data_IF_503489468993
#
_entry.id   IF_503489468993
#
_cell.length_a   1.000
_cell.length_b   1.000
_cell.length_c   1.000
_cell.angle_alpha   90.00
_cell.angle_beta   90.00
_cell.angle_gamma   90.00
#
_symmetry.space_group_name_H-M   'P 1'
#
loop_
_entity.id
_entity.type
_entity.pdbx_description
1 polymer ?
#
# COMPACT_ATOMS: atom_id res chain seq x y z
N UNK A 1 -10.49 -19.86 8.01
CA UNK A 1 -9.53 -19.16 7.91
C UNK A 1 -9.80 -17.48 8.81
N UNK A 2 -9.13 -17.59 9.59
CA UNK A 2 -8.60 -16.23 10.71
C UNK A 2 -7.65 -15.46 9.87
N UNK A 3 -8.00 -13.88 9.96
CA UNK A 3 -6.94 -13.14 8.96
C UNK A 3 -6.58 -12.19 10.60
N UNK A 4 -5.40 -11.85 10.75
CA UNK A 4 -4.91 -11.48 12.01
C UNK A 4 -4.45 -9.97 12.01
N UNK A 5 -5.51 -9.77 12.33
CA UNK A 5 -5.09 -7.29 12.18
C UNK A 5 -3.07 -7.32 12.57
N UNK A 6 -2.81 -7.99 13.18
CA UNK A 6 -1.21 -7.57 13.21
C UNK A 6 -0.24 -8.29 12.04
N UNK A 7 -0.47 -8.92 11.35
CA UNK A 7 -0.02 -9.24 10.08
C UNK A 7 -0.56 -8.51 9.16
N UNK A 8 -2.07 -8.23 8.87
CA UNK A 8 -2.40 -6.93 7.98
C UNK A 8 -1.36 -5.43 8.37
N UNK A 9 -0.73 -5.45 9.69
CA UNK A 9 -0.57 -4.11 9.72
C UNK A 9 1.43 -3.93 9.26
N UNK A 10 1.95 -5.68 9.93
CA UNK A 10 3.07 -5.81 8.85
C UNK A 10 3.29 -5.63 7.88
N UNK A 11 2.35 -6.36 6.97
CA UNK A 11 2.12 -6.06 5.72
C UNK A 11 2.33 -4.70 5.12
N UNK A 12 1.42 -3.89 5.29
CA UNK A 12 1.24 -2.48 5.22
C UNK A 12 2.65 -1.57 5.48
N UNK A 13 3.16 -2.09 6.52
CA UNK A 13 4.76 -1.56 6.99
C UNK A 13 5.75 -1.86 6.16
N UNK A 14 5.75 -3.33 5.83
CA UNK A 14 6.46 -3.31 4.58
C UNK A 14 6.58 -3.00 3.30
N UNK A 15 5.54 -2.73 2.56
CA UNK A 15 4.87 -2.25 1.46
C UNK A 15 5.55 -0.24 1.73
N UNK A 16 4.97 0.10 2.93
CA UNK A 16 5.88 1.45 3.09
C UNK A 16 7.58 1.36 2.77
N UNK A 17 7.96 0.26 3.68
CA UNK A 17 9.36 0.27 3.56
C UNK A 17 9.93 0.49 2.30
N UNK A 18 8.97 -0.13 1.19
CA UNK A 18 9.45 -0.50 -0.26
C UNK A 18 9.23 0.68 -1.11
N UNK A 19 8.02 1.85 -0.45
CA UNK A 19 8.15 2.96 -1.15
C UNK A 19 8.97 3.83 -1.16
N UNK A 20 9.70 3.82 0.10
CA UNK A 20 10.59 4.40 0.86
C UNK A 20 12.08 4.21 0.35
N UNK A 21 12.27 3.01 0.45
CA UNK A 21 13.59 2.80 -0.44
C UNK A 21 13.16 3.14 -2.03
N UNK A 22 12.03 3.42 -2.71
CA UNK A 22 12.71 3.75 -4.04
C UNK A 22 12.27 5.07 -3.95
N UNK A 23 11.86 5.92 -3.04
CA UNK A 23 12.05 7.05 -3.08
C UNK A 23 13.45 8.05 -2.65
N UNK A 24 14.16 7.14 -2.01
CA UNK A 24 15.28 7.32 -1.65
C UNK A 24 16.34 6.88 -2.69
N UNK A 25 16.02 5.88 -3.32
CA UNK A 25 17.16 5.63 -4.78
C UNK A 25 16.96 6.65 -5.95
N UNK A 26 15.81 7.16 -6.03
CA UNK A 26 15.69 8.62 -6.93
C UNK A 26 14.77 7.82 -7.79
N UNK A 27 13.92 8.16 -8.48
CA UNK A 27 12.80 7.49 -9.32
C UNK A 27 13.45 8.15 -10.57
N UNK A 28 13.83 9.37 -10.60
CA UNK A 28 13.71 10.52 -11.83
C UNK A 28 15.31 9.97 -13.01
N UNK A 29 15.05 10.11 -14.09
CA UNK A 29 16.47 9.41 -14.96
C UNK A 29 16.80 10.51 -15.63
N UNK A 30 18.21 11.20 -15.23
CA UNK A 30 18.94 12.19 -16.29
C UNK A 30 19.33 11.61 -17.12
N UNK A 31 18.61 11.71 -18.52
CA UNK A 31 18.75 11.23 -19.59
C UNK A 31 19.42 12.64 -20.03
N UNK A 32 19.87 13.60 -19.46
CA UNK A 32 20.06 14.79 -20.49
C UNK A 32 21.30 14.98 -20.96
N UNK A 33 22.06 13.86 -21.62
CA UNK A 33 23.48 13.65 -21.89
C UNK A 33 23.29 14.22 -23.84
N UNK A 34 24.46 14.68 -24.13
CA UNK A 34 24.28 14.81 -25.76
C UNK A 34 24.67 13.68 -26.40
N UNK A 35 23.49 13.64 -26.98
CA UNK A 35 23.15 12.00 -28.00
C UNK A 35 23.63 12.67 -29.12
N UNK A 36 23.66 13.88 -29.53
CA UNK A 36 24.55 14.38 -31.28
C UNK A 36 23.11 14.29 -32.61
N UNK A 37 21.83 14.17 -31.54
CA UNK A 37 20.71 13.68 -32.29
C UNK A 37 19.67 14.52 -31.91
N UNK A 38 18.91 15.23 -32.29
CA UNK A 38 17.77 16.00 -31.58
C UNK A 38 16.46 14.80 -31.75
N UNK A 39 16.42 14.26 -32.90
CA UNK A 39 14.93 13.55 -32.39
C UNK A 39 15.33 12.38 -31.79
N UNK A 40 17.08 11.89 -31.13
CA UNK A 40 16.89 11.28 -30.42
C UNK A 40 17.19 11.82 -28.73
N UNK A 41 17.63 13.31 -28.97
CA UNK A 41 17.29 13.49 -27.17
C UNK A 41 15.91 14.17 -26.74
N UNK A 42 15.10 14.29 -27.46
CA UNK A 42 13.58 14.75 -28.36
C UNK A 42 12.97 13.16 -26.94
N UNK A 43 13.75 12.14 -28.00
CA UNK A 43 12.46 10.79 -27.15
C UNK A 43 13.39 10.45 -25.77
N UNK A 44 14.14 10.51 -25.89
CA UNK A 44 14.75 10.32 -24.72
C UNK A 44 13.98 10.94 -23.64
N UNK A 45 14.41 12.58 -23.71
CA UNK A 45 13.17 13.42 -22.82
C UNK A 45 11.93 13.42 -22.37
N UNK A 46 11.37 12.66 -23.58
CA UNK A 46 10.11 12.29 -23.57
C UNK A 46 9.33 11.14 -22.47
N UNK A 47 10.51 9.74 -22.91
CA UNK A 47 10.82 8.95 -22.14
C UNK A 47 10.84 8.76 -20.61
N UNK A 48 11.90 9.67 -20.60
CA UNK A 48 12.00 9.93 -19.06
C UNK A 48 10.72 10.65 -17.81
N UNK A 49 10.36 11.79 -18.71
CA UNK A 49 8.74 12.36 -18.35
C UNK A 49 8.00 11.08 -17.91
N UNK A 50 7.99 10.07 -19.06
CA UNK A 50 6.98 9.37 -19.13
C UNK A 50 7.11 8.31 -17.90
N UNK A 51 8.81 8.21 -17.39
CA UNK A 51 9.43 7.34 -16.83
C UNK A 51 8.83 7.39 -14.87
N UNK A 52 9.07 9.11 -14.62
CA UNK A 52 8.92 9.78 -13.70
C UNK A 52 7.50 9.62 -13.08
N UNK A 53 6.46 10.02 -14.21
CA UNK A 53 5.14 9.83 -14.17
C UNK A 53 4.67 8.55 -13.81
N UNK A 54 5.14 7.61 -14.25
CA UNK A 54 4.80 6.29 -14.11
C UNK A 54 5.60 5.63 -12.79
N UNK A 55 6.22 6.05 -12.44
CA UNK A 55 7.50 5.79 -11.00
C UNK A 55 6.28 6.29 -10.00
N UNK A 56 5.82 7.46 -10.00
CA UNK A 56 4.76 8.14 -9.28
C UNK A 56 3.78 7.53 -9.04
N UNK A 57 3.44 7.49 -9.86
CA UNK A 57 1.84 6.33 -10.47
C UNK A 57 1.59 5.03 -9.43
N UNK A 58 3.01 4.52 -9.80
CA UNK A 58 3.35 2.70 -8.99
C UNK A 58 3.69 2.92 -7.16
N UNK A 59 4.33 4.35 -6.60
CA UNK A 59 4.76 4.96 -5.46
C UNK A 59 3.15 5.33 -5.01
N UNK A 60 2.14 6.10 -5.48
CA UNK A 60 0.64 6.31 -4.96
C UNK A 60 0.15 5.29 -4.89
N UNK A 61 -0.20 4.02 -5.77
CA UNK A 61 -0.79 3.12 -5.92
C UNK A 61 -0.25 2.06 -4.83
N UNK A 62 0.79 1.81 -4.56
CA UNK A 62 1.71 1.10 -3.52
C UNK A 62 1.28 1.50 -1.78
N UNK A 63 1.55 3.01 -1.78
CA UNK A 63 0.54 3.28 -0.78
C UNK A 63 -0.35 3.29 -0.57
N UNK A 64 -2.24 3.21 -1.52
CA UNK A 64 -2.92 3.17 -1.65
C UNK A 64 -2.64 1.36 -0.70
N UNK A 65 -2.46 0.90 -1.49
CA UNK A 65 -2.45 -0.98 -0.58
C UNK A 65 -1.82 -0.77 0.99
N UNK A 66 -0.90 -0.07 1.22
CA UNK A 66 -0.75 -0.04 2.83
C UNK A 66 -1.70 0.98 3.18
N UNK A 67 -2.77 1.82 2.69
CA UNK A 67 -3.42 2.03 3.55
C UNK A 67 -4.41 1.09 3.69
N UNK A 68 -5.06 0.30 2.19
CA UNK A 68 -6.28 -0.43 2.00
C UNK A 68 -6.31 -1.78 3.65
N UNK A 69 -4.49 -2.01 3.90
CA UNK A 69 -4.33 -3.02 4.19
C UNK A 69 -4.50 -2.45 6.35
N UNK A 70 -4.28 -1.29 6.34
CA UNK A 70 -4.50 -0.82 7.60
C UNK A 70 -5.91 -0.70 8.03
N UNK A 71 -6.98 -0.34 7.22
CA UNK A 71 -8.19 0.10 6.94
C UNK A 71 -8.83 -1.13 7.52
N UNK A 72 -8.40 -2.44 6.47
CA UNK A 72 -9.10 -3.59 6.89
C UNK A 72 -8.56 -4.15 8.18
N UNK A 73 -7.42 -4.03 8.73
CA UNK A 73 -6.77 -4.69 10.06
C UNK A 73 -7.56 -4.04 11.11
N UNK A 74 -7.75 -2.94 11.00
CA UNK A 74 -8.04 -1.76 11.84
C UNK A 74 -10.55 -2.55 12.14
N UNK A 75 -10.79 -2.92 10.97
CA UNK A 75 -11.99 -3.47 10.64
C UNK A 75 -12.15 -4.62 11.29
N UNK A 76 -11.12 -5.27 10.99
CA UNK A 76 -11.12 -6.60 11.99
C UNK A 76 -11.23 -6.54 13.17
N UNK A 77 -10.44 -5.54 14.24
CA UNK A 77 -10.20 -4.79 15.67
C UNK A 77 -11.67 -4.65 16.13
N UNK A 78 -12.70 -4.01 15.28
CA UNK A 78 -13.37 -3.63 15.87
C UNK A 78 -14.34 -4.43 15.56
N UNK A 79 -14.25 -5.44 14.98
CA UNK A 79 -15.35 -6.73 14.92
C UNK A 79 -15.22 -7.10 15.57
N UNK A 80 -14.15 -7.47 16.34
CA UNK A 80 -13.75 -8.55 17.28
C UNK A 80 -14.03 -7.93 18.53
N UNK A 81 -13.65 -6.65 18.93
CA UNK A 81 -14.19 -5.88 20.06
C UNK A 81 -15.74 -6.30 20.19
N UNK A 82 -16.38 -5.57 19.11
CA UNK A 82 -18.05 -5.77 18.96
C UNK A 82 -18.04 -7.16 19.60
N UNK A 83 -17.87 -8.17 18.63
CA UNK A 83 -17.87 -9.40 19.21
C UNK A 83 -18.02 -9.74 20.99
N UNK A 84 -16.43 -9.77 21.31
CA UNK A 84 -16.37 -9.33 22.79
C UNK A 84 -16.91 -8.91 23.53
N UNK A 85 -17.22 -7.50 23.48
CA UNK A 85 -17.66 -6.39 23.82
C UNK A 85 -19.57 -6.39 24.75
N UNK A 86 -20.49 -8.03 24.26
CA UNK A 86 -21.48 -8.58 24.71
C UNK A 86 -22.56 -9.11 23.94
N UNK A 87 -22.34 -8.77 22.52
CA UNK A 87 -23.88 -9.22 21.70
C UNK A 87 -23.15 -10.42 21.51
N UNK A 88 -22.18 -10.99 21.73
CA UNK A 88 -21.29 -12.71 21.65
C UNK A 88 -22.04 -13.47 22.62
N UNK A 89 -21.90 -12.89 23.68
CA UNK A 89 -22.07 -13.68 25.43
C UNK A 89 -23.72 -13.51 25.10
N UNK A 90 -24.33 -12.37 24.67
CA UNK A 90 -26.29 -12.60 24.23
C UNK A 90 -26.43 -13.78 23.32
N UNK A 91 -25.83 -13.52 22.18
CA UNK A 91 -26.16 -15.29 21.30
C UNK A 91 -25.63 -16.69 21.86
N UNK A 92 -24.83 -16.97 22.86
CA UNK A 92 -23.91 -17.64 23.39
C UNK A 92 -24.67 -18.21 24.47
N UNK A 93 -25.81 -17.39 25.09
CA UNK A 93 -26.81 -17.67 26.27
C UNK A 93 -28.22 -17.45 25.56
N UNK A 94 -28.47 -17.36 24.59
CA UNK A 94 -29.64 -17.71 23.71
C UNK A 94 -29.36 -19.06 23.10
N UNK A 95 -28.65 -19.48 22.55
CA UNK A 95 -28.16 -20.74 21.65
C UNK A 95 -27.74 -22.29 22.64
N UNK A 96 -27.65 -21.99 23.95
CA UNK A 96 -26.38 -22.39 25.14
C UNK A 96 -27.29 -22.58 26.16
N UNK A 97 -28.71 -22.55 26.69
CA UNK A 97 -29.44 -22.05 27.47
C UNK A 97 -29.86 -23.50 28.68
N UNK A 98 -30.07 -23.28 29.62
CA UNK A 98 -29.41 -23.92 30.75
C UNK A 98 -28.72 -25.89 30.96
#
# INVERSE_FOLDING_TARGET
MDVDPAELRQAADQVEAVVAASEADGLSLDLSGDVGHDGLAAAMASFASSWEDGAAQLVEATRGIASGLRFTATTYEITDAFAASGLGRLIDDLVGGP
#
